data_IF_271658907836
#
_entry.id   IF_271658907836
#
_cell.length_a   1.000
_cell.length_b   1.000
_cell.length_c   1.000
_cell.angle_alpha   90.00
_cell.angle_beta   90.00
_cell.angle_gamma   90.00
#
_symmetry.space_group_name_H-M   'P 1'
#
loop_
_entity.id
_entity.type
_entity.pdbx_description
1 polymer ?
#
# COMPACT_ATOMS: atom_id res chain seq x y z
N UNK A 1 -5.38 -3.62 0.62
CA UNK A 1 -4.46 -3.14 0.19
C UNK A 1 -3.70 -2.04 1.43
N UNK A 2 -4.45 -1.09 1.43
CA UNK A 2 -3.98 0.24 1.80
C UNK A 2 -3.80 -0.22 3.62
N UNK A 3 -4.45 -1.03 3.69
CA UNK A 3 -4.37 -1.50 5.53
C UNK A 3 -2.81 -2.16 5.67
N UNK A 4 -2.60 -2.64 4.39
CA UNK A 4 -1.28 -3.67 4.83
C UNK A 4 -0.39 -2.56 4.78
N UNK A 5 -0.52 -1.67 4.27
CA UNK A 5 0.88 -0.60 3.83
C UNK A 5 0.27 0.17 5.27
N UNK A 6 -0.13 0.69 5.76
CA UNK A 6 -0.50 0.87 6.96
C UNK A 6 -0.04 0.36 8.17
N UNK A 7 -0.46 -1.15 8.00
CA UNK A 7 0.54 -2.25 9.04
C UNK A 7 1.85 -2.31 9.12
N UNK A 8 2.43 -2.28 7.91
CA UNK A 8 3.45 -2.03 7.55
C UNK A 8 4.74 -0.96 8.37
N UNK A 9 3.58 -0.08 7.60
CA UNK A 9 4.59 1.15 8.30
C UNK A 9 4.78 1.73 9.74
N UNK A 10 3.52 0.81 10.39
CA UNK A 10 3.00 1.59 11.93
C UNK A 10 4.00 0.41 12.43
N UNK A 11 4.12 -0.92 11.87
CA UNK A 11 4.67 -1.76 12.76
C UNK A 11 6.44 -1.21 12.71
N UNK A 12 6.97 -0.82 11.87
CA UNK A 12 8.25 -0.65 11.61
C UNK A 12 8.68 0.47 12.09
N UNK A 13 7.66 1.32 12.66
CA UNK A 13 8.13 2.66 13.51
C UNK A 13 8.09 2.27 15.29
N UNK A 14 7.29 1.00 15.68
CA UNK A 14 7.22 0.66 16.27
C UNK A 14 8.20 -0.64 17.01
N UNK A 15 8.84 -1.23 16.23
CA UNK A 15 9.47 -2.50 16.49
C UNK A 15 10.96 -1.71 16.03
N UNK A 16 11.89 -0.66 15.00
CA UNK A 16 12.92 -0.53 14.76
C UNK A 16 13.24 0.63 15.99
N UNK A 17 13.99 0.54 16.88
CA UNK A 17 14.47 1.67 17.63
C UNK A 17 15.06 3.07 16.90
N UNK A 18 15.82 2.71 15.52
CA UNK A 18 16.54 3.52 14.78
C UNK A 18 15.02 4.22 14.56
N UNK A 19 13.96 4.06 13.99
CA UNK A 19 12.79 4.48 13.63
C UNK A 19 12.64 5.38 14.40
N UNK A 20 11.98 4.67 15.71
CA UNK A 20 11.20 5.65 16.97
C UNK A 20 11.74 6.76 16.90
N UNK A 21 13.79 6.53 17.35
CA UNK A 21 14.17 7.14 18.18
C UNK A 21 14.87 8.73 16.70
N UNK A 22 15.23 8.44 15.68
CA UNK A 22 15.99 9.31 14.64
C UNK A 22 14.80 9.89 13.88
N UNK A 23 13.59 9.11 14.33
CA UNK A 23 12.29 10.13 13.18
C UNK A 23 12.76 9.92 12.32
N UNK A 24 12.69 9.51 10.97
CA UNK A 24 13.78 10.08 9.53
C UNK A 24 12.05 10.47 8.70
N UNK A 25 12.24 11.45 7.78
CA UNK A 25 11.69 12.10 7.08
C UNK A 25 10.86 10.76 6.12
N UNK A 26 12.04 9.78 5.76
CA UNK A 26 12.20 8.45 5.21
C UNK A 26 12.66 7.36 5.56
N UNK A 27 12.10 6.33 5.82
CA UNK A 27 12.77 4.85 6.36
C UNK A 27 13.07 4.33 5.45
N UNK A 28 13.90 4.73 4.42
CA UNK A 28 14.28 3.64 3.00
C UNK A 28 14.62 2.38 2.98
N UNK A 29 15.29 2.04 4.14
CA UNK A 29 16.10 0.81 4.58
C UNK A 29 15.52 -0.19 5.58
N UNK A 30 14.44 1.19 6.04
CA UNK A 30 13.82 0.09 7.32
C UNK A 30 12.29 -0.23 7.24
N UNK A 31 12.05 0.23 6.27
CA UNK A 31 10.29 -0.02 5.71
C UNK A 31 10.83 -1.61 6.12
N UNK A 32 10.05 -2.24 6.46
CA UNK A 32 9.82 -3.48 6.69
C UNK A 32 9.50 -4.31 5.03
N UNK A 33 9.51 -5.37 5.07
CA UNK A 33 8.80 -6.08 3.11
C UNK A 33 7.35 -6.76 4.11
N UNK A 34 6.29 -7.17 3.38
CA UNK A 34 5.01 -7.63 3.76
C UNK A 34 5.71 -8.95 4.44
N UNK A 35 4.33 -9.50 5.41
CA UNK A 35 4.86 -10.64 5.83
C UNK A 35 4.51 -11.82 4.88
N UNK A 36 4.53 -12.99 4.88
CA UNK A 36 3.85 -13.85 4.11
C UNK A 36 2.53 -14.20 4.21
N UNK A 37 1.95 -13.93 5.57
CA UNK A 37 0.48 -13.85 5.71
C UNK A 37 -0.43 -12.89 5.17
N UNK A 38 0.39 -11.35 4.75
CA UNK A 38 0.07 -10.30 4.54
C UNK A 38 -0.02 -10.58 3.13
N UNK A 39 0.65 -11.46 2.76
CA UNK A 39 0.65 -12.03 1.05
C UNK A 39 -0.32 -12.42 0.13
N UNK A 40 -0.60 -13.32 1.30
CA UNK A 40 -1.87 -14.68 1.37
C UNK A 40 -2.99 -14.26 1.32
N UNK A 41 -3.16 -13.05 2.13
CA UNK A 41 -4.29 -12.21 1.59
C UNK A 41 -4.22 -11.83 0.76
N UNK A 42 -3.32 -11.05 0.38
CA UNK A 42 -3.53 -10.34 -1.03
C UNK A 42 -4.14 -11.31 -2.30
N UNK A 43 -3.39 -12.66 -2.12
CA UNK A 43 -3.63 -13.69 -3.30
C UNK A 43 -5.28 -14.07 -3.42
N UNK A 44 -5.24 -14.38 -1.84
CA UNK A 44 -7.04 -14.98 -1.97
C UNK A 44 -7.33 -13.83 -2.01
N UNK A 45 -8.10 -12.38 -1.19
CA UNK A 45 -8.72 -11.52 -2.03
C UNK A 45 -8.67 -11.30 -3.70
N UNK A 46 -7.45 -11.34 -4.30
CA UNK A 46 -7.54 -11.30 -5.65
C UNK A 46 -8.08 -12.52 -6.64
N UNK A 47 -7.67 -13.86 -6.24
CA UNK A 47 -8.92 -14.84 -6.64
C UNK A 47 -10.36 -14.85 -6.43
N UNK A 48 -11.09 -14.16 -5.55
CA UNK A 48 -11.93 -14.34 -4.95
C UNK A 48 -12.57 -12.86 -5.60
N UNK A 49 -12.20 -11.79 -6.47
CA UNK A 49 -12.22 -10.62 -7.16
C UNK A 49 -12.43 -11.31 -8.88
N UNK A 50 -11.36 -12.08 -9.08
CA UNK A 50 -11.48 -12.97 -10.36
C UNK A 50 -12.41 -13.62 -10.39
N UNK A 51 -12.44 -14.70 -9.54
CA UNK A 51 -13.89 -15.27 -9.70
C UNK A 51 -15.47 -14.74 -9.78
N UNK A 52 -15.60 -13.51 -9.19
CA UNK A 52 -16.79 -12.92 -8.92
C UNK A 52 -16.96 -12.38 -10.37
N UNK A 53 -15.82 -11.79 -11.06
CA UNK A 53 -15.94 -10.50 -12.42
C UNK A 53 -16.37 -11.36 -13.76
N UNK A 54 -17.13 -11.34 -14.55
CA UNK A 54 -17.88 -11.92 -15.50
C UNK A 54 -16.70 -11.15 -16.75
N UNK A 55 -16.27 -10.30 -16.74
CA UNK A 55 -16.17 -9.05 -17.76
C UNK A 55 -14.42 -8.20 -17.46
N UNK A 56 -13.61 -9.37 -18.09
CA UNK A 56 -11.86 -8.79 -18.15
C UNK A 56 -12.30 -7.23 -18.40
N UNK A 57 -12.54 -6.34 -19.09
CA UNK A 57 -12.21 -4.89 -18.99
C UNK A 57 -12.42 -4.75 -17.46
N UNK A 58 -13.64 -5.04 -16.96
CA UNK A 58 -14.11 -4.74 -15.90
C UNK A 58 -13.28 -4.83 -15.17
N UNK A 59 -12.88 -5.88 -14.82
CA UNK A 59 -11.70 -6.41 -13.85
C UNK A 59 -10.38 -5.43 -14.02
N UNK A 60 -9.80 -5.05 -15.13
CA UNK A 60 -8.87 -4.34 -15.39
C UNK A 60 -9.12 -2.75 -14.88
N UNK A 61 -10.30 -2.28 -14.63
CA UNK A 61 -10.40 -0.82 -14.33
C UNK A 61 -10.91 -0.55 -13.05
N UNK A 62 -11.47 -2.06 -12.97
CA UNK A 62 -12.13 -2.19 -11.37
C UNK A 62 -10.41 -1.87 -10.53
N UNK A 63 -9.52 -2.93 -10.85
CA UNK A 63 -8.16 -3.15 -10.28
C UNK A 63 -7.30 -1.88 -10.63
N UNK A 64 -7.02 -1.08 -11.10
CA UNK A 64 -6.28 0.36 -11.80
C UNK A 64 -6.96 1.22 -10.71
N UNK A 65 -8.49 1.20 -10.80
CA UNK A 65 -8.84 2.42 -9.68
C UNK A 65 -8.76 2.03 -8.22
N UNK A 66 -9.04 0.41 -8.14
CA UNK A 66 -8.97 -0.14 -6.55
C UNK A 66 -7.34 0.28 -5.93
N UNK A 67 -6.44 0.59 -6.98
CA UNK A 67 -5.23 0.38 -6.67
C UNK A 67 -4.71 1.71 -6.64
N UNK A 68 -5.28 2.85 -7.38
CA UNK A 68 -5.08 4.22 -6.93
C UNK A 68 -6.01 4.70 -5.78
N UNK A 69 -6.71 3.93 -5.14
CA UNK A 69 -7.90 4.82 -4.23
C UNK A 69 -7.31 3.99 -3.22
N UNK A 70 -6.68 2.84 -2.99
CA UNK A 70 -6.14 2.30 -2.01
C UNK A 70 -4.89 3.06 -1.96
N UNK A 71 -3.31 3.35 -2.97
CA UNK A 71 -2.44 4.29 -2.65
C UNK A 71 -2.84 5.94 -2.65
N UNK A 72 -4.40 6.35 -2.50
CA UNK A 72 -4.21 7.71 -2.49
C UNK A 72 -4.86 7.41 -0.28
N UNK A 73 -5.36 6.49 -0.15
CA UNK A 73 -5.82 6.24 0.69
C UNK A 73 -4.95 5.99 2.14
N UNK A 74 -3.03 5.35 1.56
CA UNK A 74 -1.91 5.28 2.33
C UNK A 74 -1.25 6.40 2.22
N UNK A 75 -0.91 7.27 0.80
CA UNK A 75 -0.94 8.19 1.15
C UNK A 75 -1.12 9.23 2.24
N UNK A 76 -2.57 9.32 2.13
CA UNK A 76 -3.71 10.54 3.59
C UNK A 76 -2.71 9.89 4.96
N UNK A 77 -2.88 8.92 5.18
CA UNK A 77 -2.61 8.35 6.38
C UNK A 77 -0.68 8.32 6.73
N UNK A 78 -0.09 8.29 5.58
CA UNK A 78 1.10 8.39 5.83
C UNK A 78 1.84 10.00 5.65
N UNK A 79 1.02 10.82 5.02
CA UNK A 79 0.91 12.00 4.95
C UNK A 79 0.63 12.61 6.47
N UNK A 80 -0.58 12.26 7.01
CA UNK A 80 -0.91 12.79 8.71
C UNK A 80 0.07 11.73 9.38
N UNK A 81 0.78 11.00 9.50
CA UNK A 81 1.84 10.02 10.44
C UNK A 81 2.80 11.02 10.57
N UNK A 82 3.66 11.58 9.56
CA UNK A 82 4.92 11.89 9.24
C UNK A 82 4.87 13.77 9.64
N UNK A 83 3.24 14.12 9.09
CA UNK A 83 3.26 15.63 9.25
C UNK A 83 2.91 16.20 11.01
N UNK A 84 2.07 14.82 11.50
CA UNK A 84 1.33 14.95 13.33
C UNK A 84 2.26 14.21 13.48
N UNK A 85 2.22 13.11 13.77
CA UNK A 85 2.77 11.68 14.65
C UNK A 85 4.55 11.91 14.92
N UNK A 86 5.19 12.07 13.79
CA UNK A 86 6.49 12.37 13.84
C UNK A 86 6.68 13.79 14.33
N UNK A 87 5.97 15.15 14.44
CA UNK A 87 6.00 15.68 14.74
C UNK A 87 6.70 16.88 13.82
N UNK A 88 6.70 16.68 12.33
CA UNK A 88 7.64 17.69 11.38
C UNK A 88 6.65 18.71 10.69
N UNK A 89 5.38 18.81 11.96
CA UNK A 89 4.62 20.09 11.57
C UNK A 89 5.53 21.14 12.17
N UNK A 90 6.27 20.95 13.68
CA UNK A 90 7.43 21.60 14.33
C UNK A 90 8.48 22.25 13.36
N UNK A 91 8.89 21.26 12.91
CA UNK A 91 9.92 21.85 11.64
C UNK A 91 9.96 22.64 10.46
N UNK A 92 9.27 22.19 9.74
CA UNK A 92 9.25 22.13 8.57
C UNK A 92 8.12 22.96 8.34
N UNK A 93 7.19 23.39 8.74
CA UNK A 93 6.02 24.37 9.22
C UNK A 93 6.28 25.86 9.58
N UNK A 94 7.82 26.13 9.43
CA UNK A 94 8.55 26.92 9.93
C UNK A 94 8.86 27.35 8.28
N UNK A 95 8.88 26.28 7.30
CA UNK A 95 9.57 26.89 6.18
C UNK A 95 7.59 27.12 5.18
N UNK A 96 7.86 28.28 4.38
CA UNK A 96 6.93 28.46 3.48
C UNK A 96 6.87 26.96 2.53
N UNK A 97 5.31 26.17 2.39
CA UNK A 97 5.14 24.87 1.82
C UNK A 97 5.88 23.81 2.39
N UNK A 98 6.56 23.52 3.75
CA UNK A 98 7.25 22.20 4.26
C UNK A 98 6.31 21.36 4.27
N UNK A 99 4.73 21.57 4.43
CA UNK A 99 3.74 20.38 4.16
C UNK A 99 4.52 19.67 3.08
N UNK A 100 4.65 19.67 1.76
CA UNK A 100 5.13 19.06 0.59
C UNK A 100 5.74 18.24 0.92
N UNK A 101 6.93 18.83 1.25
CA UNK A 101 8.06 17.94 1.66
C UNK A 101 7.59 16.31 2.07
N UNK A 102 6.57 17.01 3.28
CA UNK A 102 6.07 15.34 4.02
C UNK A 102 4.96 14.72 3.31
N UNK A 103 4.10 15.62 2.16
CA UNK A 103 3.33 14.89 1.00
C UNK A 103 4.02 13.87 0.28
N UNK A 104 5.19 14.90 -0.21
CA UNK A 104 6.35 14.05 -1.52
C UNK A 104 6.89 12.91 -0.76
N UNK A 105 7.40 13.24 0.55
CA UNK A 105 7.52 11.94 1.23
C UNK A 105 6.94 10.33 1.40
N UNK A 106 5.15 11.19 1.92
CA UNK A 106 4.62 10.19 1.69
C UNK A 106 4.17 9.10 0.41
N UNK A 107 4.06 9.86 -0.43
CA UNK A 107 4.01 9.53 -1.93
C UNK A 107 4.78 8.27 -2.22
N UNK A 108 6.04 8.63 -2.07
CA UNK A 108 7.27 8.19 -2.31
C UNK A 108 7.06 6.58 -1.83
N UNK A 109 6.99 6.78 -0.59
CA UNK A 109 6.68 5.64 0.45
C UNK A 109 6.00 4.70 0.56
N UNK A 110 4.36 5.28 0.30
CA UNK A 110 3.44 4.57 -0.03
C UNK A 110 3.72 3.54 -1.44
N UNK A 111 4.31 4.66 -2.13
CA UNK A 111 4.74 3.76 -3.54
C UNK A 111 5.65 2.74 -3.49
N UNK A 112 6.95 3.03 -2.92
CA UNK A 112 7.71 1.70 -2.45
C UNK A 112 7.05 0.37 -2.15
N UNK A 113 6.01 0.81 -0.98
CA UNK A 113 5.48 -0.30 0.00
C UNK A 113 4.59 -1.35 -1.24
N UNK A 114 3.76 -0.01 -2.10
CA UNK A 114 2.84 -0.80 -3.00
C UNK A 114 3.13 -1.42 -4.16
N UNK A 115 4.29 -1.00 -4.48
CA UNK A 115 4.99 -1.77 -5.66
C UNK A 115 6.74 -2.14 -5.29
N UNK A 116 6.88 -3.46 -5.84
CA UNK A 116 6.48 -4.04 -7.09
C UNK A 116 5.44 -5.27 -6.60
N UNK A 117 5.59 -5.77 -5.02
CA UNK A 117 4.99 -7.10 -5.30
C UNK A 117 3.98 -7.29 -4.58
N UNK A 118 2.98 -6.39 -4.23
CA UNK A 118 1.93 -6.32 -4.13
C UNK A 118 0.67 -6.25 -5.26
N UNK A 119 1.41 -5.27 -6.27
CA UNK A 119 0.67 -5.12 -7.78
C UNK A 119 0.99 -6.65 -8.03
N UNK A 120 2.33 -7.24 -8.24
CA UNK A 120 2.43 -8.23 -9.53
C UNK A 120 1.64 -9.32 -8.83
N UNK A 121 1.41 -9.67 -7.44
CA UNK A 121 0.89 -10.86 -6.57
C UNK A 121 -1.10 -10.78 -6.88
N UNK A 122 -1.59 -9.41 -6.73
CA UNK A 122 -2.90 -9.42 -7.15
C UNK A 122 -2.74 -9.71 -7.94
N UNK A 123 -1.83 -9.25 -9.30
CA UNK A 123 -2.56 -9.55 -10.66
C UNK A 123 -2.53 -11.21 -11.15
N UNK A 124 -1.35 -11.74 -10.51
CA UNK A 124 -1.64 -13.40 -10.26
C UNK A 124 -3.05 -13.97 -9.63
N UNK A 125 -2.98 -13.26 -8.36
CA UNK A 125 -4.37 -14.12 -8.29
C UNK A 125 -5.72 -13.59 -8.74
N UNK A 126 -5.89 -12.38 -9.80
CA UNK A 126 -6.97 -12.37 -10.46
C UNK A 126 -7.11 -12.90 -11.73
N UNK A 127 -5.77 -13.38 -12.26
CA UNK A 127 -5.46 -13.96 -13.53
C UNK A 127 -6.10 -15.86 -13.03
N UNK A 128 -5.24 -16.09 -11.85
CA UNK A 128 -6.08 -17.67 -11.19
C UNK A 128 -7.11 -17.57 -11.55
N UNK A 129 -8.21 -16.89 -10.18
CA UNK A 129 -9.26 -16.73 -10.32
C UNK A 129 -10.08 -16.42 -11.20
N UNK A 130 -9.82 -15.91 -12.66
CA UNK A 130 -10.38 -15.88 -13.59
C UNK A 130 -10.20 -17.12 -14.39
N UNK A 131 -9.28 -17.50 -14.48
CA UNK A 131 -9.11 -19.22 -14.96
C UNK A 131 -10.26 -20.36 -14.18
N UNK A 132 -10.07 -20.29 -12.68
CA UNK A 132 -10.55 -20.59 -12.11
C UNK A 132 -12.07 -20.86 -12.36
N UNK A 133 -12.56 -19.69 -12.53
CA UNK A 133 -14.01 -19.31 -12.76
C UNK A 133 -14.09 -20.10 -14.15
N UNK A 134 -13.34 -20.28 -15.43
CA UNK A 134 -13.51 -20.65 -15.81
C UNK A 134 -14.08 -22.19 -15.88
N UNK A 135 -13.51 -22.75 -15.29
CA UNK A 135 -13.19 -24.34 -14.67
C UNK A 135 -14.77 -24.73 -13.75
N UNK A 136 -14.83 -23.37 -13.41
CA UNK A 136 -16.15 -23.87 -12.03
C UNK A 136 -17.53 -23.77 -13.10
N UNK A 137 -17.73 -22.42 -13.57
CA UNK A 137 -18.75 -22.52 -14.50
C UNK A 137 -18.54 -21.50 -16.05
N UNK A 138 -18.37 -22.82 -17.10
CA UNK A 138 -18.23 -22.38 -18.36
C UNK A 138 -19.27 -21.95 -19.28
N UNK A 139 -20.18 -21.42 -18.63
CA UNK A 139 -21.61 -20.76 -19.38
C UNK A 139 -21.57 -19.49 -18.24
#
# INVERSE_FOLDING_TARGET
>A
MSCLVIKVYWTAYNTRPRLKNEKPLRPTYDLGSFEFFDLLIVILAGIFLGVSITDVKKIFFGYVGAMFLAYSISVAFLFYHTWFLKGFQFGLGSLPYGWEWALFAAMLDAFVLMVPWTVCLCLVGVIVGAFARAWVSPF
#
